data_IF_360487362140
#
_entry.id   IF_360487362140
#
_cell.length_a   1.000
_cell.length_b   1.000
_cell.length_c   1.000
_cell.angle_alpha   90.00
_cell.angle_beta   90.00
_cell.angle_gamma   90.00
#
_symmetry.space_group_name_H-M   'P 1'
#
loop_
_entity.id
_entity.type
_entity.pdbx_description
1 polymer ?
#
# COMPACT_ATOMS: atom_id res chain seq x y z
N UNK A 1 22.68 11.84 40.49
CA UNK A 1 21.57 11.37 39.29
C UNK A 1 20.90 12.35 38.24
N UNK A 2 21.70 11.90 37.22
CA UNK A 2 21.68 13.43 35.85
C UNK A 2 20.80 12.62 34.83
N UNK A 3 19.41 12.64 34.95
CA UNK A 3 18.77 11.82 34.40
C UNK A 3 19.24 12.37 32.96
N UNK A 4 19.77 11.34 31.70
CA UNK A 4 20.01 11.33 30.29
C UNK A 4 18.46 12.15 29.76
N UNK A 5 18.74 13.11 29.21
CA UNK A 5 17.85 13.95 27.76
C UNK A 5 17.78 13.26 26.19
N UNK A 6 19.57 13.16 26.26
CA UNK A 6 19.87 12.44 25.23
C UNK A 6 20.00 10.58 24.16
N UNK A 7 19.10 9.91 25.13
CA UNK A 7 18.53 8.89 25.02
C UNK A 7 17.02 8.70 24.00
N UNK A 8 16.48 9.82 24.33
CA UNK A 8 15.20 9.69 23.71
C UNK A 8 15.33 10.59 22.06
N UNK A 9 15.77 11.44 22.28
CA UNK A 9 16.38 11.75 20.75
C UNK A 9 16.77 10.64 19.97
N UNK A 10 18.08 9.91 20.60
CA UNK A 10 18.38 9.08 19.84
C UNK A 10 17.67 7.83 19.60
N UNK A 11 16.94 7.50 19.92
CA UNK A 11 16.02 6.41 19.63
C UNK A 11 14.85 6.86 19.22
N UNK A 12 14.57 8.35 19.01
CA UNK A 12 13.34 8.44 17.81
C UNK A 12 14.02 8.70 16.22
N UNK A 13 15.49 9.27 16.45
CA UNK A 13 16.23 9.35 15.22
C UNK A 13 16.10 7.81 14.98
N UNK A 14 17.03 6.84 15.33
CA UNK A 14 16.87 5.78 15.12
C UNK A 14 15.88 5.03 14.40
N UNK A 15 14.62 4.84 14.83
CA UNK A 15 12.86 4.82 14.88
C UNK A 15 12.88 5.35 13.33
N UNK A 16 12.56 6.48 13.56
CA UNK A 16 12.75 7.35 11.85
C UNK A 16 13.87 6.76 10.37
N UNK A 17 14.84 6.11 11.42
CA UNK A 17 15.80 5.81 9.95
C UNK A 17 15.47 4.52 9.67
N UNK A 18 15.37 3.94 10.58
CA UNK A 18 14.39 2.15 10.71
C UNK A 18 13.13 1.95 9.95
N UNK A 19 11.91 3.06 9.85
CA UNK A 19 10.98 3.36 9.48
C UNK A 19 11.08 3.56 8.04
N UNK A 20 11.98 4.67 7.81
CA UNK A 20 11.84 4.73 6.15
C UNK A 20 12.75 3.68 5.32
N UNK A 21 13.75 3.09 5.62
CA UNK A 21 14.28 2.09 5.32
C UNK A 21 13.08 0.50 5.39
N UNK A 22 12.16 0.54 5.77
CA UNK A 22 11.37 -0.89 6.09
C UNK A 22 10.31 -0.46 5.25
N UNK A 23 9.92 0.93 5.12
CA UNK A 23 8.55 1.48 4.18
C UNK A 23 9.23 1.23 2.64
N UNK A 24 10.55 1.70 2.53
CA UNK A 24 11.23 1.78 0.99
C UNK A 24 11.61 0.51 0.45
N UNK A 25 11.84 -1.00 1.65
CA UNK A 25 11.62 -2.01 1.15
C UNK A 25 10.58 -2.70 0.78
N UNK A 26 9.45 -2.39 1.28
CA UNK A 26 7.91 -2.73 1.58
C UNK A 26 7.75 -2.12 -0.22
N UNK A 27 7.80 -1.41 -0.28
CA UNK A 27 7.15 -0.58 -1.09
C UNK A 27 7.56 -1.53 -3.01
N UNK A 28 8.92 -1.36 -2.77
CA UNK A 28 10.03 -1.62 -3.91
C UNK A 28 9.59 -3.25 -3.88
N UNK A 29 9.09 -3.99 -2.87
CA UNK A 29 8.84 -5.61 -3.23
C UNK A 29 7.60 -6.10 -3.27
N UNK A 30 6.06 -4.86 -2.54
CA UNK A 30 5.34 -5.32 -2.34
C UNK A 30 4.38 -3.64 -2.26
N UNK A 31 3.69 -3.16 -3.53
CA UNK A 31 2.81 -2.02 -2.89
C UNK A 31 1.88 -2.39 -2.50
N UNK A 32 1.23 -1.09 -1.01
CA UNK A 32 0.95 -1.36 -0.55
C UNK A 32 0.23 0.07 0.04
N UNK A 33 -1.04 0.21 0.48
CA UNK A 33 -1.67 1.74 0.79
C UNK A 33 -1.39 1.90 2.26
N UNK A 34 -1.20 3.31 2.75
CA UNK A 34 -0.97 3.71 3.75
C UNK A 34 -1.46 2.94 5.33
N UNK A 35 -2.84 3.03 4.90
CA UNK A 35 -3.57 2.08 6.22
C UNK A 35 -2.84 0.85 6.80
N UNK A 36 -2.19 -0.15 5.89
CA UNK A 36 -1.59 -1.43 6.24
C UNK A 36 -0.68 -1.26 6.72
N UNK A 37 0.65 0.31 6.04
CA UNK A 37 1.73 0.04 6.47
C UNK A 37 1.68 1.04 7.94
N UNK A 38 0.93 1.31 8.44
CA UNK A 38 0.92 2.22 9.91
C UNK A 38 0.31 0.53 10.49
N UNK A 39 -0.80 0.02 10.66
CA UNK A 39 -1.02 -1.36 11.26
C UNK A 39 0.22 -2.32 11.44
N UNK A 40 1.61 -1.98 10.43
CA UNK A 40 2.26 -3.21 10.52
C UNK A 40 3.48 -2.63 10.77
N UNK A 41 3.99 -1.03 11.31
CA UNK A 41 4.31 -0.47 11.68
C UNK A 41 4.23 -0.24 13.41
N UNK A 42 2.84 0.16 13.67
CA UNK A 42 2.38 -0.43 14.78
C UNK A 42 2.70 -1.39 15.56
N UNK A 43 2.36 -2.45 15.14
CA UNK A 43 2.36 -4.06 15.61
C UNK A 43 4.24 -4.22 15.66
N UNK A 44 5.16 -3.31 15.21
CA UNK A 44 6.23 -3.91 15.84
C UNK A 44 6.82 -2.91 16.90
N UNK A 45 6.11 -2.11 16.89
CA UNK A 45 6.28 -1.27 18.52
C UNK A 45 6.48 0.44 18.03
N UNK A 46 6.38 0.23 16.35
CA UNK A 46 6.42 1.89 16.56
C UNK A 46 5.50 2.81 16.83
N UNK A 47 5.16 3.81 17.28
CA UNK A 47 4.75 4.64 17.59
C UNK A 47 4.05 5.34 16.19
N UNK A 48 2.22 5.59 16.26
CA UNK A 48 1.82 5.98 15.15
C UNK A 48 2.37 7.29 14.76
N UNK A 49 1.82 8.45 15.12
CA UNK A 49 2.66 9.47 14.90
C UNK A 49 4.06 9.43 14.21
N UNK A 50 4.87 8.67 14.33
CA UNK A 50 6.03 8.62 13.49
C UNK A 50 5.63 7.93 12.65
N UNK A 51 5.15 7.07 12.90
CA UNK A 51 4.43 6.23 11.42
C UNK A 51 4.13 6.99 10.03
N UNK A 52 3.25 7.86 10.50
CA UNK A 52 2.11 8.73 9.75
C UNK A 52 3.32 9.72 9.48
N UNK A 53 3.85 10.36 9.89
CA UNK A 53 5.29 11.28 9.69
C UNK A 53 6.15 10.77 8.70
N UNK A 54 6.62 10.10 8.70
CA UNK A 54 7.35 8.94 7.95
C UNK A 54 6.62 8.66 6.50
N UNK A 55 5.68 7.96 6.64
CA UNK A 55 5.09 7.77 5.53
C UNK A 55 4.49 9.00 4.61
N UNK A 56 4.05 10.23 5.23
CA UNK A 56 4.19 11.18 4.70
C UNK A 56 5.18 11.69 3.63
N UNK A 57 6.56 11.28 3.70
CA UNK A 57 7.12 11.36 2.83
C UNK A 57 7.27 10.82 1.47
N UNK A 58 6.52 9.59 1.43
CA UNK A 58 6.34 8.34 0.20
C UNK A 58 4.71 8.29 -0.07
N UNK A 59 4.14 9.92 0.10
CA UNK A 59 2.94 9.86 -0.27
C UNK A 59 2.42 9.58 -1.73
N UNK A 60 3.80 9.79 -2.67
CA UNK A 60 3.52 10.00 -4.19
C UNK A 60 3.98 8.37 -4.41
N UNK A 61 4.00 6.82 -3.22
CA UNK A 61 4.52 5.97 -3.65
C UNK A 61 3.39 5.16 -3.12
N UNK A 62 2.81 5.88 -2.04
CA UNK A 62 1.66 5.08 -1.22
C UNK A 62 0.44 4.66 -1.93
N UNK A 63 -0.19 3.78 -1.97
CA UNK A 63 -1.47 3.74 -2.22
C UNK A 63 -1.94 4.39 -3.36
N UNK A 64 -1.12 5.16 -3.99
CA UNK A 64 -1.56 6.07 -5.91
C UNK A 64 -3.04 5.11 -6.56
N UNK A 65 -3.39 5.87 -7.40
CA UNK A 65 -3.91 5.51 -8.60
C UNK A 65 -2.90 4.62 -9.36
N UNK A 66 -2.11 5.18 -9.70
CA UNK A 66 -1.18 4.78 -10.59
C UNK A 66 -0.48 2.61 -10.21
N UNK A 67 -0.51 2.98 -8.79
CA UNK A 67 0.13 1.74 -7.91
C UNK A 67 -0.53 0.73 -8.33
N UNK A 68 -2.11 0.97 -7.53
CA UNK A 68 -3.09 0.14 -7.75
C UNK A 68 -3.29 0.02 -8.89
N UNK A 69 -3.29 0.25 -10.15
CA UNK A 69 -3.64 -0.27 -11.77
C UNK A 69 -2.27 -1.21 -11.91
N UNK A 70 -0.96 -0.64 -11.47
CA UNK A 70 0.19 -1.70 -11.77
C UNK A 70 -0.11 -2.88 -11.35
N UNK A 71 -0.27 -3.10 -9.83
CA UNK A 71 -0.93 -4.16 -9.38
C UNK A 71 -1.76 -5.18 -9.81
N UNK A 72 -2.96 -4.55 -10.36
CA UNK A 72 -4.35 -5.39 -10.85
C UNK A 72 -3.45 -5.58 -12.25
N UNK A 73 -2.95 -5.05 -13.46
CA UNK A 73 -2.08 -5.29 -14.64
C UNK A 73 -1.34 -6.05 -14.69
N UNK A 74 -0.67 -6.92 -13.54
CA UNK A 74 0.36 -7.73 -13.45
C UNK A 74 -0.70 -9.38 -13.21
N UNK A 75 -1.73 -8.91 -12.64
CA UNK A 75 -2.93 -10.07 -12.27
C UNK A 75 -4.05 -10.25 -12.89
N UNK A 76 -4.21 -9.36 -13.65
CA UNK A 76 -5.71 -8.84 -14.57
C UNK A 76 -5.88 -10.30 -15.45
N UNK A 77 -4.18 -10.93 -16.26
CA UNK A 77 -4.76 -12.34 -16.62
C UNK A 77 -5.60 -13.35 -15.75
N UNK A 78 -5.15 -13.67 -14.46
CA UNK A 78 -5.86 -14.52 -13.85
C UNK A 78 -7.48 -13.96 -13.99
N UNK A 79 -8.03 -13.32 -14.72
CA UNK A 79 -9.69 -12.72 -14.34
C UNK A 79 -10.01 -12.90 -15.72
N UNK A 80 -9.05 -13.18 -16.92
CA UNK A 80 -9.52 -13.87 -18.27
C UNK A 80 -10.50 -14.79 -18.15
N UNK A 81 -11.73 -14.86 -18.40
CA UNK A 81 -13.15 -15.73 -18.66
C UNK A 81 -13.32 -16.17 -17.28
N UNK A 82 -13.12 -14.98 -16.08
CA UNK A 82 -14.33 -15.40 -15.13
C UNK A 82 -15.35 -14.25 -15.35
N UNK A 83 -16.39 -14.59 -14.68
CA UNK A 83 -17.44 -13.50 -14.46
C UNK A 83 -17.01 -12.22 -13.81
N UNK A 84 -17.84 -11.67 -14.87
CA UNK A 84 -16.99 -9.94 -14.55
C UNK A 84 -17.57 -9.69 -13.18
N UNK A 85 -18.69 -9.84 -12.66
CA UNK A 85 -18.65 -9.84 -11.25
C UNK A 85 -17.51 -10.29 -10.45
N UNK A 86 -17.80 -11.71 -10.14
CA UNK A 86 -16.51 -12.49 -9.26
C UNK A 86 -15.26 -11.61 -9.84
N UNK A 87 -14.64 -11.67 -10.78
CA UNK A 87 -13.55 -10.75 -11.11
C UNK A 87 -13.51 -9.01 -9.91
N UNK A 88 -14.78 -8.48 -10.58
CA UNK A 88 -14.63 -7.57 -9.71
C UNK A 88 -14.43 -7.36 -8.27
N UNK A 89 -15.46 -8.40 -7.47
CA UNK A 89 -14.89 -8.93 -6.34
C UNK A 89 -14.04 -9.19 -5.90
N UNK A 90 -13.02 -10.41 -6.71
CA UNK A 90 -11.18 -10.50 -6.41
C UNK A 90 -10.47 -9.40 -6.14
N UNK A 91 -10.76 -8.53 -7.63
CA UNK A 91 -9.71 -7.60 -7.61
C UNK A 91 -9.75 -6.28 -6.63
N UNK A 92 -11.17 -6.56 -5.93
CA UNK A 92 -11.57 -4.99 -4.78
C UNK A 92 -11.23 -5.77 -3.12
N UNK A 93 -10.53 -7.16 -3.69
CA UNK A 93 -10.39 -7.52 -2.44
C UNK A 93 -8.90 -7.84 -2.04
N UNK A 94 -8.31 -7.98 -3.38
CA UNK A 94 -7.01 -8.05 -3.27
C UNK A 94 -6.10 -6.59 -3.29
N UNK A 95 -7.09 -5.55 -3.62
CA UNK A 95 -6.51 -3.64 -3.22
C UNK A 95 -6.47 -3.30 -1.31
N UNK A 96 -8.27 -4.04 -1.84
CA UNK A 96 -8.56 -4.02 0.06
C UNK A 96 -7.17 -4.27 1.10
N UNK A 97 -7.29 -6.13 0.59
CA UNK A 97 -6.30 -6.29 1.36
C UNK A 97 -4.58 -6.12 1.63
N UNK A 98 -4.41 -5.59 0.46
CA UNK A 98 -3.29 -4.54 0.51
C UNK A 98 -3.11 -3.05 1.08
N UNK A 99 -4.47 -2.58 1.67
CA UNK A 99 -4.49 -0.97 2.34
C UNK A 99 -4.71 -0.28 1.29
N UNK A 100 -5.29 -0.27 0.35
CA UNK A 100 -5.49 0.78 -0.80
C UNK A 100 -6.60 1.14 -0.28
N UNK A 101 -7.03 2.48 -0.20
CA UNK A 101 -8.49 3.22 0.35
C UNK A 101 -9.49 2.69 -0.86
N UNK A 102 -10.95 2.88 -0.60
CA UNK A 102 -11.85 2.40 -0.95
C UNK A 102 -12.22 2.92 -2.50
N UNK A 103 -11.99 4.62 -2.81
CA UNK A 103 -11.93 4.85 -3.79
C UNK A 103 -10.99 4.78 -4.99
N UNK A 104 -9.75 4.62 -4.62
CA UNK A 104 -8.46 3.84 -5.37
C UNK A 104 -8.70 2.85 -5.91
N UNK A 105 -9.19 1.71 -4.91
CA UNK A 105 -9.60 0.77 -5.44
C UNK A 105 -10.48 0.27 -6.38
N UNK A 106 -11.98 1.03 -5.97
CA UNK A 106 -13.21 1.34 -7.17
C UNK A 106 -12.20 1.89 -8.61
N UNK A 107 -11.88 2.77 -8.69
CA UNK A 107 -11.19 3.34 -9.54
C UNK A 107 -10.36 2.38 -10.44
N UNK A 108 -9.16 1.44 -9.92
CA UNK A 108 -8.34 0.62 -10.88
C UNK A 108 -8.98 -0.57 -11.09
N UNK A 109 -10.44 -1.02 -10.73
CA UNK A 109 -10.74 -2.18 -10.60
C UNK A 109 -11.60 -1.76 -11.94
N UNK A 110 -12.40 -0.44 -12.27
CA UNK A 110 -12.69 -0.18 -13.72
C UNK A 110 -12.05 -0.28 -14.41
N UNK A 111 -10.69 0.44 -14.17
CA UNK A 111 -9.75 0.29 -15.37
C UNK A 111 -9.67 -0.87 -15.64
N UNK A 112 -9.10 -1.69 -14.66
CA UNK A 112 -8.73 -2.92 -15.08
C UNK A 112 -9.75 -3.78 -15.70
N UNK A 113 -11.23 -3.57 -15.61
CA UNK A 113 -12.27 -4.58 -16.01
C UNK A 113 -12.22 -3.88 -17.26
N UNK A 114 -12.16 -2.43 -17.73
CA UNK A 114 -12.72 -1.93 -19.23
C UNK A 114 -11.29 -2.73 -20.30
N UNK A 115 -9.97 -2.71 -19.40
CA UNK A 115 -8.98 -3.32 -20.25
C UNK A 115 -9.26 -4.53 -20.73
N UNK A 116 -9.69 -5.52 -19.60
CA UNK A 116 -10.25 -6.93 -19.68
C UNK A 116 -11.13 -7.39 -20.73
N UNK A 117 -12.03 -6.08 -21.02
CA UNK A 117 -13.19 -6.11 -22.23
C UNK A 117 -12.86 -6.02 -23.58
N UNK A 118 -12.09 -4.95 -23.21
CA UNK A 118 -11.26 -4.48 -25.06
C UNK A 118 -10.14 -5.65 -25.30
N UNK A 119 -9.69 -6.38 -24.42
CA UNK A 119 -8.66 -7.61 -24.83
C UNK A 119 -9.68 -8.56 -25.60
N UNK A 120 -10.86 -8.80 -24.73
CA UNK A 120 -12.19 -9.83 -25.82
C UNK A 120 -12.92 -9.15 -27.03
N UNK A 121 -12.82 -7.97 -27.35
CA UNK A 121 -13.59 -7.67 -28.48
C UNK A 121 -12.30 -8.07 -30.09
N UNK A 122 -13.20 -8.96 -31.09
CA UNK A 122 -13.00 -8.98 -31.87
C UNK A 122 -11.97 -8.02 -32.88
#
# INVERSE_FOLDING_TARGET
DTVVPDLCDKGLLDDSTFVRRWVSSRLENRPEGRIKLIQDLCKRGIDRSLAEQVLAEFEGDIGTDDVADRVLARVAHRYTGIEHDAARRRMYGLLARRGFDPDTTRAAVERAMNALTETTAP
#
